data_IF_373706183928
#
_entry.id   IF_373706183928
#
_cell.length_a   1.000
_cell.length_b   1.000
_cell.length_c   1.000
_cell.angle_alpha   90.00
_cell.angle_beta   90.00
_cell.angle_gamma   90.00
#
_symmetry.space_group_name_H-M   'P 1'
#
loop_
_entity.id
_entity.type
_entity.pdbx_description
1 polymer ?
2 polymer ?
3 non-polymer ?
#
loop_
_entity_poly.entity_id
_entity_poly.type
_entity_poly.pdbx_seq_one_letter_code
_entity_poly.pdbx_strand_id
2 'polydeoxyribonucleotide' '(DA)(DA)(DC)(DT)(DG)(DC)(DG)(DC)(DA)(DG)(DT)(DT)' ?
#
# COMPACT_ATOMS: atom_id res chain seq x y z
N UNK A 1 -11.49 -19.69 4.24
CA UNK A 1 -10.76 -18.44 4.59
C UNK A 1 -10.81 -17.45 3.41
N UNK A 2 -9.67 -16.87 3.06
CA UNK A 2 -9.62 -15.91 1.96
C UNK A 2 -8.50 -16.20 0.95
N UNK A 3 -8.87 -16.64 -0.28
CA UNK A 3 -7.88 -16.95 -1.32
C UNK A 3 -6.83 -15.85 -1.47
N UNK A 4 -5.58 -16.25 -1.74
CA UNK A 4 -4.48 -15.30 -1.87
C UNK A 4 -4.53 -14.43 -3.11
N UNK A 5 -5.12 -14.93 -4.18
CA UNK A 5 -5.20 -14.15 -5.41
C UNK A 5 -6.50 -13.36 -5.43
N UNK A 6 -7.03 -13.12 -4.23
CA UNK A 6 -8.27 -12.38 -4.07
C UNK A 6 -8.07 -10.88 -4.17
N UNK A 7 -8.69 -10.26 -5.17
CA UNK A 7 -8.62 -8.81 -5.36
C UNK A 7 -9.78 -8.19 -4.62
N UNK A 8 -9.61 -6.94 -4.19
CA UNK A 8 -10.69 -6.29 -3.50
C UNK A 8 -10.60 -6.33 -1.99
N UNK A 9 -11.64 -5.82 -1.30
CA UNK A 9 -11.73 -5.76 0.16
C UNK A 9 -11.87 -7.09 0.87
N UNK A 10 -11.30 -7.14 2.05
CA UNK A 10 -11.35 -8.31 2.91
C UNK A 10 -12.60 -8.21 3.78
N UNK A 11 -13.49 -9.20 3.71
CA UNK A 11 -14.71 -9.17 4.53
C UNK A 11 -14.36 -9.26 6.01
N UNK A 12 -14.85 -8.31 6.80
CA UNK A 12 -14.57 -8.33 8.22
C UNK A 12 -13.56 -7.29 8.64
N UNK A 13 -12.91 -6.67 7.67
CA UNK A 13 -11.91 -5.65 7.95
C UNK A 13 -12.31 -4.32 7.30
N UNK A 14 -12.88 -3.41 8.10
CA UNK A 14 -13.30 -2.09 7.59
C UNK A 14 -12.14 -1.09 7.50
N UNK A 15 -12.28 -0.05 6.68
CA UNK A 15 -11.19 0.92 6.56
C UNK A 15 -11.12 1.69 7.87
N UNK A 16 -9.88 1.99 8.29
CA UNK A 16 -9.68 2.71 9.53
C UNK A 16 -9.17 1.78 10.60
N UNK A 17 -9.11 0.48 10.29
CA UNK A 17 -8.64 -0.53 11.22
C UNK A 17 -7.14 -0.33 11.41
N UNK A 18 -6.62 -0.59 12.60
CA UNK A 18 -5.19 -0.39 12.88
C UNK A 18 -4.46 -1.46 13.66
N UNK A 19 -3.58 -2.21 12.99
CA UNK A 19 -2.78 -3.22 13.70
C UNK A 19 -1.46 -2.55 14.02
N UNK A 20 -0.85 -2.92 15.13
CA UNK A 20 0.42 -2.34 15.53
C UNK A 20 1.62 -2.85 14.71
N UNK A 21 1.57 -4.10 14.25
CA UNK A 21 2.66 -4.68 13.46
C UNK A 21 2.27 -5.18 12.08
N UNK A 22 3.26 -5.41 11.23
CA UNK A 22 3.04 -5.90 9.88
C UNK A 22 2.51 -7.33 9.91
N UNK A 23 3.08 -8.12 10.81
CA UNK A 23 2.71 -9.52 10.99
C UNK A 23 1.19 -9.62 11.17
N UNK A 24 0.63 -8.67 11.92
CA UNK A 24 -0.79 -8.58 12.18
C UNK A 24 -1.55 -8.27 10.89
N UNK A 25 -0.99 -7.39 10.08
CA UNK A 25 -1.59 -7.02 8.81
C UNK A 25 -1.69 -8.26 7.92
N UNK A 26 -0.60 -9.04 7.86
CA UNK A 26 -0.60 -10.27 7.05
C UNK A 26 -1.65 -11.20 7.64
N UNK A 27 -1.50 -11.51 8.92
CA UNK A 27 -2.43 -12.38 9.61
C UNK A 27 -3.87 -12.06 9.21
N UNK A 28 -4.18 -10.77 9.13
CA UNK A 28 -5.52 -10.31 8.75
C UNK A 28 -5.90 -10.62 7.32
N UNK A 29 -4.89 -10.79 6.48
CA UNK A 29 -5.14 -11.09 5.09
C UNK A 29 -5.31 -9.85 4.24
N UNK A 30 -4.93 -8.70 4.78
CA UNK A 30 -5.04 -7.46 4.05
C UNK A 30 -3.77 -7.16 3.22
N UNK A 31 -2.64 -7.71 3.65
CA UNK A 31 -1.35 -7.58 2.96
C UNK A 31 -0.46 -8.69 3.51
N UNK A 32 -0.52 -9.85 2.86
CA UNK A 32 0.22 -11.04 3.26
C UNK A 32 1.73 -10.88 3.53
N UNK A 33 2.46 -10.26 2.59
CA UNK A 33 3.90 -10.08 2.77
C UNK A 33 4.25 -9.54 4.16
N UNK A 34 5.03 -10.29 4.93
CA UNK A 34 5.43 -9.84 6.25
C UNK A 34 6.30 -8.58 6.26
N UNK A 35 7.12 -8.42 5.21
CA UNK A 35 8.04 -7.29 5.11
C UNK A 35 7.94 -6.46 3.81
N UNK A 36 7.72 -7.14 2.68
CA UNK A 36 7.61 -6.46 1.37
C UNK A 36 6.47 -5.46 1.33
N UNK A 37 6.64 -4.42 0.52
CA UNK A 37 5.62 -3.38 0.43
C UNK A 37 4.47 -3.62 -0.53
N UNK A 38 4.59 -4.62 -1.40
CA UNK A 38 3.53 -4.92 -2.37
C UNK A 38 3.34 -6.43 -2.56
N UNK A 39 2.09 -6.81 -2.79
CA UNK A 39 1.75 -8.22 -2.96
C UNK A 39 1.03 -8.46 -4.29
N UNK A 40 1.58 -9.35 -5.11
CA UNK A 40 0.95 -9.66 -6.39
C UNK A 40 1.77 -10.56 -7.31
N UNK A 41 1.12 -11.14 -8.31
CA UNK A 41 1.80 -11.99 -9.28
C UNK A 41 1.99 -11.26 -10.61
N UNK A 42 3.08 -11.58 -11.31
CA UNK A 42 3.42 -10.96 -12.59
C UNK A 42 2.28 -11.12 -13.59
N UNK A 43 1.67 -12.30 -13.53
CA UNK A 43 0.58 -12.71 -14.40
C UNK A 43 -0.84 -12.42 -13.90
N UNK A 44 -0.97 -11.70 -12.81
CA UNK A 44 -2.31 -11.46 -12.28
C UNK A 44 -2.59 -10.01 -11.87
N UNK A 45 -1.65 -9.40 -11.17
CA UNK A 45 -1.85 -8.03 -10.74
C UNK A 45 -1.51 -7.90 -9.27
N UNK A 46 -1.56 -6.66 -8.77
CA UNK A 46 -1.25 -6.39 -7.37
C UNK A 46 -2.50 -6.45 -6.51
N UNK A 47 -2.40 -7.10 -5.36
CA UNK A 47 -3.53 -7.22 -4.45
C UNK A 47 -3.49 -6.18 -3.35
N UNK A 48 -2.28 -5.83 -2.91
CA UNK A 48 -2.15 -4.85 -1.85
C UNK A 48 -0.77 -4.27 -1.79
N UNK A 49 -0.67 -3.14 -1.09
CA UNK A 49 0.60 -2.46 -0.93
C UNK A 49 0.56 -1.63 0.33
N UNK A 50 1.72 -1.44 0.95
CA UNK A 50 1.81 -0.65 2.15
C UNK A 50 2.81 0.49 1.94
N UNK A 51 2.53 1.63 2.56
CA UNK A 51 3.39 2.79 2.43
C UNK A 51 4.39 3.00 3.58
N UNK A 52 5.67 3.00 3.23
CA UNK A 52 6.77 3.20 4.17
C UNK A 52 7.42 4.58 3.95
N UNK A 53 8.34 4.68 3.01
CA UNK A 53 8.99 5.95 2.74
C UNK A 53 9.76 5.94 1.43
N UNK A 54 10.86 5.20 1.42
CA UNK A 54 11.71 5.07 0.24
C UNK A 54 11.96 6.33 -0.56
N UNK A 55 11.58 6.29 -1.84
CA UNK A 55 11.76 7.40 -2.77
C UNK A 55 11.30 8.74 -2.18
N UNK A 56 12.09 9.78 -2.43
CA UNK A 56 11.78 11.12 -1.93
C UNK A 56 10.78 11.86 -2.82
N UNK A 57 10.53 11.32 -4.00
CA UNK A 57 9.59 11.93 -4.93
C UNK A 57 8.17 11.49 -4.58
N UNK A 58 8.03 10.26 -4.06
CA UNK A 58 6.74 9.72 -3.68
C UNK A 58 5.90 10.70 -2.87
N UNK A 59 4.94 11.34 -3.51
CA UNK A 59 4.09 12.28 -2.79
C UNK A 59 2.81 11.56 -2.39
N UNK A 60 2.43 11.74 -1.14
CA UNK A 60 1.22 11.13 -0.60
C UNK A 60 0.27 12.28 -0.38
N UNK A 61 -0.78 12.36 -1.18
CA UNK A 61 -1.75 13.44 -1.05
C UNK A 61 -3.06 12.97 -0.47
N UNK A 62 -3.02 11.79 0.16
CA UNK A 62 -4.22 11.26 0.76
C UNK A 62 -5.04 10.46 -0.23
N UNK A 63 -5.95 11.12 -0.94
CA UNK A 63 -6.81 10.45 -1.91
C UNK A 63 -6.07 9.86 -3.11
N UNK A 64 -4.83 10.30 -3.30
CA UNK A 64 -4.04 9.79 -4.39
C UNK A 64 -2.58 10.00 -4.01
N UNK A 65 -1.71 9.16 -4.54
CA UNK A 65 -0.28 9.24 -4.24
C UNK A 65 0.44 8.50 -5.33
N UNK A 66 1.75 8.70 -5.40
CA UNK A 66 2.55 8.03 -6.41
C UNK A 66 3.42 6.99 -5.74
N UNK A 67 3.73 5.92 -6.47
CA UNK A 67 4.54 4.86 -5.90
C UNK A 67 5.71 4.51 -6.82
N UNK A 68 6.75 3.94 -6.23
CA UNK A 68 7.92 3.57 -7.01
C UNK A 68 8.12 2.05 -7.00
N UNK A 69 8.52 1.52 -8.14
CA UNK A 69 8.75 0.09 -8.25
C UNK A 69 10.01 -0.36 -7.57
N UNK A 70 10.26 -1.67 -7.60
CA UNK A 70 11.44 -2.24 -6.96
C UNK A 70 12.38 -2.89 -7.96
N UNK A 71 13.53 -3.35 -7.47
CA UNK A 71 14.53 -3.98 -8.31
C UNK A 71 15.53 -2.96 -8.85
N UNK A 72 16.63 -3.44 -9.40
CA UNK A 72 17.62 -2.53 -9.94
C UNK A 72 18.99 -2.77 -9.30
N UNK A 73 19.17 -4.00 -8.85
CA UNK A 73 20.39 -4.49 -8.21
C UNK A 73 20.08 -5.95 -7.84
N UNK A 74 20.64 -6.49 -6.76
CA UNK A 74 20.36 -7.88 -6.40
C UNK A 74 20.95 -8.34 -5.05
N UNK A 83 21.44 1.62 -3.29
CA UNK A 83 22.33 0.96 -4.23
C UNK A 83 21.58 0.68 -5.55
N UNK A 84 21.78 1.56 -6.52
CA UNK A 84 21.14 1.43 -7.83
C UNK A 84 22.19 1.04 -8.88
N UNK A 85 22.02 -0.14 -9.48
CA UNK A 85 22.96 -0.60 -10.51
C UNK A 85 22.32 -0.66 -11.89
N UNK A 86 21.15 -1.29 -11.98
CA UNK A 86 20.44 -1.41 -13.26
C UNK A 86 19.07 -0.73 -13.18
N UNK A 87 18.61 -0.15 -14.30
CA UNK A 87 17.30 0.50 -14.30
C UNK A 87 16.22 -0.57 -14.25
N UNK A 88 15.31 -0.42 -13.30
CA UNK A 88 14.21 -1.36 -13.08
C UNK A 88 13.55 -1.91 -14.34
N UNK A 89 13.05 -3.14 -14.24
CA UNK A 89 12.37 -3.80 -15.35
C UNK A 89 10.89 -4.01 -15.02
N UNK A 90 10.10 -4.18 -16.07
CA UNK A 90 8.65 -4.38 -15.94
C UNK A 90 8.36 -5.85 -15.72
N UNK A 91 8.90 -6.38 -14.64
CA UNK A 91 8.69 -7.78 -14.30
C UNK A 91 8.36 -7.85 -12.82
N UNK A 92 7.78 -8.98 -12.41
CA UNK A 92 7.43 -9.20 -11.01
C UNK A 92 6.39 -8.20 -10.53
N UNK A 93 6.55 -7.69 -9.31
CA UNK A 93 5.60 -6.75 -8.77
C UNK A 93 5.48 -5.45 -9.57
N UNK A 94 6.56 -5.03 -10.22
CA UNK A 94 6.51 -3.82 -11.03
C UNK A 94 5.45 -4.04 -12.11
N UNK A 95 5.54 -5.21 -12.73
CA UNK A 95 4.61 -5.60 -13.78
C UNK A 95 3.24 -5.84 -13.17
N UNK A 96 3.19 -6.53 -12.04
CA UNK A 96 1.93 -6.84 -11.38
C UNK A 96 1.11 -5.60 -11.03
N UNK A 97 1.78 -4.55 -10.59
CA UNK A 97 1.07 -3.33 -10.25
C UNK A 97 0.58 -2.70 -11.56
N UNK A 98 1.30 -2.95 -12.64
CA UNK A 98 0.96 -2.40 -13.96
C UNK A 98 -0.32 -3.02 -14.51
N UNK A 99 -0.68 -4.21 -14.04
CA UNK A 99 -1.89 -4.85 -14.51
C UNK A 99 -3.14 -4.25 -13.88
N UNK A 100 -3.03 -3.78 -12.65
CA UNK A 100 -4.18 -3.21 -11.99
C UNK A 100 -4.71 -2.02 -12.79
N UNK A 101 -3.83 -1.39 -13.56
CA UNK A 101 -4.24 -0.26 -14.38
C UNK A 101 -4.97 -0.85 -15.59
N UNK A 102 -6.13 -0.28 -15.91
CA UNK A 102 -6.96 -0.76 -17.00
C UNK A 102 -6.63 -0.29 -18.42
N UNK A 103 -5.50 -0.74 -18.93
CA UNK A 103 -5.06 -0.39 -20.27
C UNK A 103 -4.13 -1.49 -20.72
N UNK A 104 -4.02 -1.72 -22.03
CA UNK A 104 -3.09 -2.80 -22.40
C UNK A 104 -1.68 -2.48 -21.93
N UNK A 105 -1.12 -3.37 -21.12
CA UNK A 105 0.24 -3.20 -20.58
C UNK A 105 1.24 -2.86 -21.68
N UNK A 106 2.10 -1.88 -21.38
CA UNK A 106 3.07 -1.35 -22.35
C UNK A 106 4.43 -0.99 -21.74
N UNK A 107 5.50 -1.31 -22.45
CA UNK A 107 6.86 -1.04 -21.99
C UNK A 107 7.24 0.42 -21.73
N UNK A 108 6.63 1.36 -22.45
CA UNK A 108 6.93 2.78 -22.30
C UNK A 108 6.01 3.43 -21.28
N UNK A 109 5.13 2.63 -20.67
CA UNK A 109 4.22 3.18 -19.69
C UNK A 109 2.81 3.19 -20.25
N UNK A 110 1.85 3.66 -19.47
CA UNK A 110 0.46 3.71 -19.92
C UNK A 110 -0.46 4.43 -18.94
N UNK A 111 -1.51 5.04 -19.46
CA UNK A 111 -2.49 5.75 -18.65
C UNK A 111 -3.87 5.21 -19.01
N UNK A 112 -4.64 4.81 -18.00
CA UNK A 112 -5.97 4.27 -18.24
C UNK A 112 -6.89 5.34 -18.76
N UNK A 113 -7.69 4.98 -19.77
CA UNK A 113 -8.65 5.90 -20.37
C UNK A 113 -9.78 6.06 -19.37
N UNK A 114 -9.91 5.07 -18.50
CA UNK A 114 -10.92 5.03 -17.45
C UNK A 114 -10.35 4.21 -16.30
N UNK A 115 -9.61 4.89 -15.44
CA UNK A 115 -8.96 4.24 -14.32
C UNK A 115 -9.85 3.48 -13.38
N UNK A 116 -11.09 3.95 -13.20
CA UNK A 116 -12.03 3.30 -12.30
C UNK A 116 -12.32 1.82 -12.55
N UNK A 117 -12.13 1.35 -13.78
CA UNK A 117 -12.37 -0.05 -14.09
C UNK A 117 -11.22 -0.97 -13.66
N UNK A 118 -10.02 -0.40 -13.52
CA UNK A 118 -8.87 -1.18 -13.11
C UNK A 118 -9.09 -2.03 -11.87
N UNK A 119 -8.22 -3.01 -11.67
CA UNK A 119 -8.30 -3.92 -10.53
C UNK A 119 -8.00 -3.16 -9.24
N UNK A 120 -8.80 -3.39 -8.20
CA UNK A 120 -8.61 -2.73 -6.91
C UNK A 120 -7.28 -3.10 -6.23
N UNK A 121 -6.80 -2.18 -5.39
CA UNK A 121 -5.56 -2.38 -4.66
C UNK A 121 -5.73 -1.91 -3.22
N UNK A 122 -5.65 -2.84 -2.27
CA UNK A 122 -5.81 -2.54 -0.84
C UNK A 122 -4.58 -1.77 -0.39
N UNK A 123 -4.78 -0.58 0.17
CA UNK A 123 -3.65 0.22 0.61
C UNK A 123 -3.58 0.41 2.11
N UNK A 124 -2.45 0.04 2.69
CA UNK A 124 -2.23 0.20 4.12
C UNK A 124 -1.16 1.27 4.25
N UNK A 125 -1.25 2.06 5.31
CA UNK A 125 -0.26 3.09 5.53
C UNK A 125 0.48 2.83 6.82
N UNK A 126 1.81 2.69 6.72
CA UNK A 126 2.66 2.45 7.88
C UNK A 126 3.00 3.78 8.52
N UNK A 127 3.39 3.77 9.77
CA UNK A 127 3.71 5.04 10.40
C UNK A 127 5.12 5.49 10.05
N UNK A 128 5.90 4.62 9.40
CA UNK A 128 7.26 4.98 9.01
C UNK A 128 7.23 6.05 7.93
N UNK A 129 6.04 6.26 7.36
CA UNK A 129 5.86 7.25 6.32
C UNK A 129 5.40 8.58 6.89
N UNK A 130 5.56 8.73 8.21
CA UNK A 130 5.15 9.95 8.87
C UNK A 130 6.01 11.14 8.50
N UNK A 131 7.31 10.95 8.42
CA UNK A 131 8.19 12.06 8.08
C UNK A 131 7.70 12.74 6.80
N UNK A 132 7.52 11.93 5.75
CA UNK A 132 7.05 12.41 4.46
C UNK A 132 5.57 12.79 4.44
N UNK A 133 4.69 11.79 4.52
CA UNK A 133 3.25 12.02 4.49
C UNK A 133 2.57 12.51 5.79
N UNK A 134 1.70 13.49 5.64
CA UNK A 134 0.96 14.06 6.76
C UNK A 134 -0.31 13.25 6.96
N UNK A 135 -0.37 12.08 6.33
CA UNK A 135 -1.53 11.21 6.42
C UNK A 135 -1.19 9.90 7.13
N UNK A 136 0.08 9.57 7.18
CA UNK A 136 0.53 8.35 7.84
C UNK A 136 0.17 8.44 9.32
N UNK A 137 -0.35 7.35 9.89
CA UNK A 137 -0.74 7.31 11.30
C UNK A 137 0.46 7.57 12.22
N UNK A 138 0.16 7.87 13.48
CA UNK A 138 1.19 8.15 14.47
C UNK A 138 2.08 6.93 14.69
N UNK A 139 1.43 5.78 14.85
CA UNK A 139 2.14 4.51 15.05
C UNK A 139 1.37 3.37 14.41
N UNK A 140 2.07 2.27 14.14
CA UNK A 140 1.44 1.11 13.56
C UNK A 140 1.04 1.21 12.10
N UNK A 141 -0.02 0.49 11.75
CA UNK A 141 -0.51 0.46 10.38
C UNK A 141 -2.01 0.71 10.37
N UNK A 142 -2.50 1.41 9.35
CA UNK A 142 -3.92 1.67 9.24
C UNK A 142 -4.38 1.43 7.81
N UNK A 143 -5.50 0.70 7.69
CA UNK A 143 -6.08 0.36 6.39
C UNK A 143 -6.92 1.50 5.83
N UNK A 144 -6.54 2.06 4.70
CA UNK A 144 -7.27 3.18 4.13
C UNK A 144 -8.08 2.93 2.87
N UNK A 145 -8.60 1.72 2.70
CA UNK A 145 -9.43 1.44 1.54
C UNK A 145 -8.80 1.02 0.22
N UNK A 146 -9.59 1.15 -0.85
CA UNK A 146 -9.21 0.77 -2.20
C UNK A 146 -8.67 1.91 -3.05
N UNK A 147 -7.59 1.62 -3.77
CA UNK A 147 -6.95 2.59 -4.65
C UNK A 147 -6.71 1.87 -5.97
N UNK A 148 -6.98 2.55 -7.09
CA UNK A 148 -6.79 1.93 -8.39
C UNK A 148 -5.69 2.66 -9.14
N UNK A 149 -4.93 1.90 -9.93
CA UNK A 149 -3.85 2.49 -10.71
C UNK A 149 -4.40 3.35 -11.85
N UNK A 150 -4.02 4.62 -11.86
CA UNK A 150 -4.49 5.52 -12.91
C UNK A 150 -3.50 5.49 -14.06
N UNK A 151 -2.21 5.59 -13.74
CA UNK A 151 -1.18 5.55 -14.76
C UNK A 151 0.19 5.25 -14.19
N UNK A 152 1.04 4.69 -15.03
CA UNK A 152 2.39 4.36 -14.62
C UNK A 152 3.34 4.77 -15.75
N UNK A 153 4.58 5.08 -15.40
CA UNK A 153 5.54 5.53 -16.40
C UNK A 153 6.95 5.32 -15.92
N UNK A 154 7.94 5.60 -16.77
CA UNK A 154 9.29 5.40 -16.28
C UNK A 154 10.13 6.67 -16.29
N UNK A 155 10.70 7.01 -15.12
CA UNK A 155 11.56 8.19 -15.01
C UNK A 155 13.02 7.76 -14.99
N UNK A 156 13.91 8.73 -14.86
CA UNK A 156 15.35 8.47 -14.79
C UNK A 156 15.88 9.24 -13.58
N UNK A 157 16.18 8.51 -12.50
CA UNK A 157 16.67 9.14 -11.30
C UNK A 157 17.96 9.91 -11.43
N UNK A 158 18.50 10.35 -10.30
CA UNK A 158 19.76 11.08 -10.28
C UNK A 158 20.83 10.03 -10.53
N UNK A 159 20.40 8.78 -10.64
CA UNK A 159 21.28 7.66 -10.88
C UNK A 159 21.15 7.23 -12.34
N UNK A 160 20.66 8.15 -13.17
CA UNK A 160 20.50 7.87 -14.58
C UNK A 160 19.85 6.54 -14.95
N UNK A 161 19.22 5.87 -13.99
CA UNK A 161 18.58 4.58 -14.26
C UNK A 161 17.08 4.69 -14.14
N UNK A 162 16.38 4.22 -15.18
CA UNK A 162 14.92 4.26 -15.19
C UNK A 162 14.30 3.58 -13.97
N UNK A 163 13.19 4.14 -13.50
CA UNK A 163 12.49 3.59 -12.34
C UNK A 163 11.01 3.71 -12.64
N UNK A 164 10.24 2.69 -12.27
CA UNK A 164 8.80 2.70 -12.52
C UNK A 164 7.96 3.42 -11.48
N UNK A 165 7.30 4.48 -11.93
CA UNK A 165 6.44 5.30 -11.10
C UNK A 165 4.98 4.96 -11.42
N UNK A 166 4.11 5.06 -10.42
CA UNK A 166 2.69 4.77 -10.59
C UNK A 166 1.91 5.85 -9.85
N UNK A 167 0.66 6.08 -10.24
CA UNK A 167 -0.19 7.05 -9.56
C UNK A 167 -1.47 6.34 -9.14
N UNK A 168 -1.76 6.35 -7.85
CA UNK A 168 -2.97 5.69 -7.37
C UNK A 168 -4.01 6.66 -6.82
N UNK A 169 -5.21 6.61 -7.37
CA UNK A 169 -6.31 7.46 -6.94
C UNK A 169 -7.22 6.55 -6.11
N UNK A 170 -7.67 7.04 -4.96
CA UNK A 170 -8.56 6.27 -4.09
C UNK A 170 -9.87 6.02 -4.82
N UNK A 171 -10.60 4.99 -4.39
CA UNK A 171 -11.89 4.66 -5.01
C UNK A 171 -12.61 3.60 -4.19
N UNK A 172 -12.81 3.90 -2.91
CA UNK A 172 -13.47 3.01 -1.99
C UNK A 172 -14.63 3.84 -1.43
N UNK A 173 -15.78 3.21 -1.25
CA UNK A 173 -16.95 3.91 -0.73
C UNK A 173 -16.61 4.52 0.63
N UNK A 174 -16.39 3.67 1.61
CA UNK A 174 -16.04 4.09 2.97
C UNK A 174 -15.06 5.27 2.97
N UNK A 175 -15.38 6.34 3.73
CA UNK A 175 -14.62 7.59 3.89
C UNK A 175 -13.22 7.51 4.50
N UNK A 176 -12.28 8.29 3.97
CA UNK A 176 -10.92 8.29 4.49
C UNK A 176 -10.92 8.45 6.00
N UNK A 177 -10.28 7.51 6.72
CA UNK A 177 -10.23 7.56 8.18
C UNK A 177 -9.59 8.81 8.79
N UNK A 178 -9.05 9.69 7.95
CA UNK A 178 -8.41 10.91 8.45
C UNK A 178 -9.32 12.12 8.22
N UNK A 179 -10.56 11.87 7.82
CA UNK A 179 -11.52 12.93 7.59
C UNK A 179 -12.61 12.85 8.65
N UNK A 180 -13.40 13.91 8.77
CA UNK A 180 -14.48 13.96 9.74
C UNK A 180 -15.36 12.72 9.69
N UNK A 181 -15.95 12.44 8.54
CA UNK A 181 -16.82 11.28 8.38
C UNK A 181 -16.02 10.01 8.69
N UNK A 182 -14.74 10.03 8.35
CA UNK A 182 -13.89 8.88 8.61
C UNK A 182 -13.78 8.64 10.10
N UNK A 183 -13.29 9.63 10.81
CA UNK A 183 -13.11 9.53 12.26
C UNK A 183 -14.43 9.20 12.97
N UNK A 184 -15.54 9.38 12.27
CA UNK A 184 -16.86 9.09 12.83
C UNK A 184 -17.17 7.60 12.68
N UNK A 185 -17.06 7.09 11.46
CA UNK A 185 -17.32 5.67 11.21
C UNK A 185 -16.44 4.84 12.12
N UNK A 186 -15.27 5.38 12.45
CA UNK A 186 -14.35 4.69 13.33
C UNK A 186 -15.01 4.54 14.70
N UNK A 187 -15.33 5.67 15.33
CA UNK A 187 -15.96 5.67 16.65
C UNK A 187 -17.19 4.77 16.66
N UNK A 188 -18.10 4.96 15.71
CA UNK A 188 -19.31 4.14 15.62
C UNK A 188 -18.94 2.67 15.66
N UNK A 189 -17.97 2.30 14.83
CA UNK A 189 -17.48 0.92 14.73
C UNK A 189 -16.54 0.54 15.86
N UNK A 190 -16.12 1.54 16.64
CA UNK A 190 -15.21 1.28 17.75
C UNK A 190 -13.96 0.54 17.30
N UNK A 191 -13.14 1.21 16.49
CA UNK A 191 -11.89 0.60 16.02
C UNK A 191 -10.75 1.13 16.88
N UNK A 192 -9.89 0.23 17.36
CA UNK A 192 -8.76 0.62 18.22
C UNK A 192 -7.45 -0.09 17.87
N UNK A 193 -6.32 0.55 18.20
CA UNK A 193 -5.01 -0.04 17.92
C UNK A 193 -4.98 -1.46 18.43
N UNK A 194 -4.43 -2.38 17.66
CA UNK A 194 -4.37 -3.78 18.07
C UNK A 194 -2.97 -4.30 18.29
N UNK A 195 -2.73 -4.88 19.45
CA UNK A 195 -1.42 -5.40 19.77
C UNK A 195 -1.47 -6.93 19.79
N UNK A 196 -0.35 -7.59 19.47
CA UNK A 196 -0.35 -9.05 19.48
C UNK A 196 -0.51 -9.54 20.92
N UNK A 197 -1.06 -10.72 21.09
CA UNK A 197 -1.24 -11.25 22.45
C UNK A 197 0.15 -11.44 23.07
N UNK A 198 0.30 -11.04 24.33
CA UNK A 198 1.57 -11.16 25.01
C UNK A 198 2.57 -10.06 24.69
N UNK A 199 2.27 -9.23 23.71
CA UNK A 199 3.18 -8.14 23.34
C UNK A 199 3.38 -7.06 24.39
N UNK A 200 2.27 -6.54 24.93
CA UNK A 200 2.31 -5.48 25.92
C UNK A 200 3.07 -5.81 27.22
N UNK A 201 3.07 -7.08 27.65
CA UNK A 201 3.81 -7.46 28.84
C UNK A 201 5.26 -7.63 28.42
N UNK A 202 5.47 -8.27 27.28
CA UNK A 202 6.83 -8.45 26.78
C UNK A 202 7.46 -7.06 26.74
N UNK A 203 6.72 -6.08 26.22
CA UNK A 203 7.20 -4.70 26.16
C UNK A 203 7.45 -4.18 27.57
N UNK A 204 6.56 -4.55 28.48
CA UNK A 204 6.66 -4.13 29.87
C UNK A 204 7.96 -4.64 30.48
N UNK A 205 8.16 -5.96 30.41
CA UNK A 205 9.35 -6.61 30.94
C UNK A 205 10.65 -6.11 30.33
N UNK A 206 10.57 -5.36 29.24
CA UNK A 206 11.77 -4.82 28.63
C UNK A 206 12.20 -3.63 29.49
N UNK A 207 11.31 -2.63 29.57
CA UNK A 207 11.53 -1.40 30.33
C UNK A 207 12.03 -1.63 31.76
N UNK A 208 11.48 -2.64 32.43
CA UNK A 208 11.89 -2.95 33.80
C UNK A 208 13.40 -3.22 33.83
N UNK A 209 13.80 -4.33 33.24
CA UNK A 209 15.22 -4.70 33.18
C UNK A 209 15.72 -4.56 31.74
X LIG D 1 8.14 -11.74 2.66
X LIG D 1 7.65 -10.42 3.15
X LIG D 1 9.26 -11.54 1.70
X LIG D 1 8.62 -12.55 3.82
X LIG D 1 7.04 -12.45 1.98
#
# INVERSE_FOLDING_TARGET
HMPANHFGPIPGVPVGTMWRFRVQVSESGVHRPHVAGIHGRSNDGAYSLVLAGGYEDDVDNGNYFTYTGSGGRDLSGNKRTAGQSSDQKLTNNNRALALNCHSPINEKGAEAEDWRQGKPVRVVRNMKGGKHSKYAPAEGNRYDGIYKVVKYWPERGKSGFLVWRYLLRRDDTEPEPWTREGKDRTRQLGLTMQYPEGYLEALANKEKSRKR
PO4 P O1 O2 O3 O4
#
